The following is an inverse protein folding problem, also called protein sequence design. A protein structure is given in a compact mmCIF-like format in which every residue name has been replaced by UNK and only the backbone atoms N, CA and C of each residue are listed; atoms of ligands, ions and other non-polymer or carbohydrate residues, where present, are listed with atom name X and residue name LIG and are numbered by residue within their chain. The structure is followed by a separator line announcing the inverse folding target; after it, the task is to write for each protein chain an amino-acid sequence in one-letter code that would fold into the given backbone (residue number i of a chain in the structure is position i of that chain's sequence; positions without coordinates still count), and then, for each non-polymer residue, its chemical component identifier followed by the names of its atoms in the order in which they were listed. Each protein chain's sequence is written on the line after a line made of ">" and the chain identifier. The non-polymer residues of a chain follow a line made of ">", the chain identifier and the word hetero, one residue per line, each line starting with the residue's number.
data_IF_689841455011
#
_entry.id   IF_689841455011
#
_cell.length_a   1.000
_cell.length_b   1.000
_cell.length_c   1.000
_cell.angle_alpha   90.00
_cell.angle_beta   90.00
_cell.angle_gamma   90.00
#
_symmetry.space_group_name_H-M   'P 1'
#
loop_
_entity.id
_entity.type
_entity.pdbx_description
1 polymer ?
#
# COMPACT_ATOMS: atom_id res chain seq x y z
N UNK A 1 16.28 21.23 -23.40
CA UNK A 1 17.32 21.25 -22.81
C UNK A 1 17.85 21.02 -21.39
N UNK A 2 18.42 19.35 -21.90
CA UNK A 2 18.03 18.74 -20.71
C UNK A 2 18.91 19.24 -19.37
N UNK A 3 18.12 19.81 -18.48
CA UNK A 3 17.73 19.22 -17.49
C UNK A 3 18.71 18.64 -16.15
N UNK A 4 19.74 17.80 -16.96
CA UNK A 4 21.13 17.13 -16.40
C UNK A 4 22.24 18.32 -15.94
N UNK A 5 22.26 19.20 -17.15
CA UNK A 5 23.34 20.67 -17.16
C UNK A 5 23.23 21.53 -15.94
N UNK A 6 22.25 21.89 -15.35
CA UNK A 6 23.09 22.92 -14.25
C UNK A 6 22.30 22.13 -12.71
N UNK A 7 22.76 21.10 -12.49
CA UNK A 7 22.86 20.57 -10.89
C UNK A 7 24.42 20.86 -10.37
N UNK A 8 24.93 20.68 -11.77
CA UNK A 8 26.74 20.51 -11.76
C UNK A 8 27.45 21.64 -12.02
N UNK A 9 26.96 22.91 -12.15
CA UNK A 9 27.58 24.33 -12.65
C UNK A 9 27.54 24.85 -11.28
N UNK A 10 26.91 24.84 -10.45
CA UNK A 10 26.67 24.93 -8.82
C UNK A 10 27.52 24.93 -7.88
N UNK A 11 28.36 23.58 -8.47
CA UNK A 11 29.49 23.29 -7.23
C UNK A 11 30.63 23.61 -8.33
N UNK A 12 30.82 24.74 -8.96
CA UNK A 12 31.99 25.06 -10.03
C UNK A 12 31.96 26.39 -9.44
N UNK A 13 31.87 27.04 -8.49
CA UNK A 13 31.99 28.30 -8.38
C UNK A 13 33.42 28.55 -7.84
N UNK A 14 34.51 29.26 -8.18
CA UNK A 14 35.55 29.27 -7.07
C UNK A 14 35.29 30.60 -6.09
N UNK A 15 35.26 30.40 -5.10
CA UNK A 15 35.68 31.38 -3.74
C UNK A 15 34.48 31.29 -3.02
N UNK A 16 34.60 31.30 -2.03
CA UNK A 16 34.58 31.46 -0.66
C UNK A 16 33.05 30.99 0.11
N UNK A 17 32.30 30.20 0.27
CA UNK A 17 31.16 29.73 0.95
C UNK A 17 31.33 28.67 2.02
N UNK A 18 30.88 28.47 2.85
CA UNK A 18 31.12 27.09 4.26
C UNK A 18 30.53 25.89 3.41
N UNK A 19 31.11 25.16 3.35
CA UNK A 19 31.32 23.33 3.35
C UNK A 19 29.65 22.33 3.27
N UNK A 20 29.11 23.41 3.88
CA UNK A 20 27.51 22.50 4.66
C UNK A 20 26.58 22.65 3.11
N UNK A 21 26.72 21.09 2.84
CA UNK A 21 25.64 20.36 2.24
C UNK A 21 24.88 21.46 1.32
N UNK A 22 25.38 20.79 0.00
CA UNK A 22 24.38 21.54 -1.16
C UNK A 22 23.00 20.61 -1.25
N UNK A 23 21.34 20.88 -0.89
CA UNK A 23 20.53 19.92 -0.84
C UNK A 23 19.91 20.54 -2.59
N UNK A 24 18.91 19.74 -3.17
CA UNK A 24 18.46 20.19 -4.27
C UNK A 24 17.78 21.54 -4.54
N UNK A 25 17.19 21.61 -3.34
CA UNK A 25 16.98 23.02 -3.12
C UNK A 25 17.24 24.49 -3.29
N UNK A 26 18.65 24.09 -3.51
CA UNK A 26 19.74 25.51 -2.78
C UNK A 26 20.53 25.87 -4.87
N UNK A 27 20.55 25.31 -5.60
CA UNK A 27 21.08 24.50 -6.23
C UNK A 27 20.86 26.00 -7.76
N UNK A 28 19.56 26.21 -7.39
CA UNK A 28 18.96 27.29 -8.35
C UNK A 28 19.56 28.72 -8.28
N UNK A 29 19.57 28.91 -6.89
CA UNK A 29 20.08 30.32 -6.34
C UNK A 29 21.63 30.26 -6.38
N UNK A 30 22.60 29.43 -5.66
CA UNK A 30 24.35 28.85 -6.29
C UNK A 30 24.65 29.56 -7.63
N UNK A 31 23.39 29.06 -8.40
CA UNK A 31 23.72 29.46 -9.95
C UNK A 31 23.13 30.74 -10.33
N UNK A 32 22.53 31.71 -10.07
CA UNK A 32 22.46 32.85 -10.02
C UNK A 32 23.50 33.89 -9.79
N UNK A 33 23.80 34.12 -8.81
CA UNK A 33 24.75 34.13 -8.14
C UNK A 33 26.40 34.22 -8.80
N UNK A 34 26.29 33.65 -9.82
CA UNK A 34 27.21 32.99 -10.44
C UNK A 34 27.18 33.71 -12.01
N UNK A 35 26.48 34.17 -12.60
CA UNK A 35 25.75 35.08 -13.65
C UNK A 35 25.56 33.93 -14.61
N UNK A 36 25.27 32.83 -14.08
CA UNK A 36 24.40 32.15 -15.79
C UNK A 36 23.20 32.72 -15.77
N UNK A 37 22.74 32.49 -16.76
CA UNK A 37 21.20 32.63 -17.31
C UNK A 37 20.18 31.93 -16.81
N UNK A 38 18.93 31.80 -16.66
CA UNK A 38 17.97 31.13 -15.81
C UNK A 38 17.53 30.55 -16.92
N UNK A 39 17.66 30.30 -18.33
CA UNK A 39 17.43 29.40 -19.16
C UNK A 39 18.26 28.58 -19.51
N UNK A 40 19.30 28.45 -19.03
CA UNK A 40 20.60 28.31 -19.16
C UNK A 40 20.65 27.17 -17.88
N UNK A 41 20.31 27.29 -16.88
CA UNK A 41 20.21 26.57 -15.92
C UNK A 41 18.75 25.16 -15.80
N UNK A 42 19.32 23.94 -15.85
CA UNK A 42 18.45 23.22 -15.08
C UNK A 42 17.40 23.22 -14.36
N UNK A 43 16.38 23.04 -14.55
CA UNK A 43 14.87 22.89 -13.86
C UNK A 43 15.21 21.76 -12.40
N UNK A 44 14.39 21.88 -11.16
CA UNK A 44 14.48 21.20 -10.44
C UNK A 44 13.79 20.24 -10.66
N UNK A 45 12.80 19.70 -11.65
CA UNK A 45 12.54 18.78 -12.16
C UNK A 45 13.25 17.49 -13.10
N UNK A 46 14.56 17.81 -13.09
CA UNK A 46 15.45 16.94 -14.13
C UNK A 46 16.07 16.01 -13.10
N UNK A 47 16.72 16.37 -12.23
CA UNK A 47 17.55 15.54 -11.47
C UNK A 47 17.10 14.77 -10.16
N UNK A 48 16.21 15.01 -9.99
CA UNK A 48 14.88 14.29 -9.28
C UNK A 48 13.46 13.64 -10.01
N UNK A 49 13.93 13.68 -11.52
CA UNK A 49 12.54 12.81 -12.54
C UNK A 49 12.45 11.85 -12.12
N UNK A 50 13.35 10.84 -12.21
CA UNK A 50 12.80 9.24 -12.14
C UNK A 50 12.54 8.78 -10.44
N UNK A 51 13.17 9.32 -9.59
CA UNK A 51 12.31 9.37 -7.89
C UNK A 51 10.85 10.16 -8.12
N UNK A 52 11.09 11.43 -8.49
CA UNK A 52 9.55 11.84 -9.07
C UNK A 52 8.17 11.41 -8.86
N UNK A 53 8.63 11.07 -10.39
CA UNK A 53 7.90 10.24 -11.03
C UNK A 53 7.01 8.70 -10.29
N UNK A 54 8.18 8.00 -10.08
CA UNK A 54 8.18 6.89 -8.90
C UNK A 54 7.11 7.33 -8.23
N UNK A 55 7.09 8.08 -7.17
CA UNK A 55 6.54 8.70 -6.27
C UNK A 55 5.36 9.57 -6.35
N UNK A 56 5.29 10.16 -7.80
CA UNK A 56 3.92 10.27 -8.07
C UNK A 56 2.84 8.78 -8.51
N UNK A 57 3.54 7.66 -9.28
CA UNK A 57 2.86 6.73 -9.92
C UNK A 57 2.60 6.28 -8.77
N UNK A 58 3.10 5.99 -7.27
CA UNK A 58 3.03 5.16 -6.10
C UNK A 58 1.98 6.19 -5.72
N UNK A 59 1.81 7.66 -5.56
CA UNK A 59 0.67 8.17 -4.51
C UNK A 59 -0.69 7.96 -5.68
N UNK A 60 -0.65 8.43 -6.98
CA UNK A 60 -1.51 8.23 -7.64
C UNK A 60 -2.45 6.69 -7.44
N UNK A 61 -1.31 5.78 -7.50
CA UNK A 61 -2.09 4.26 -7.50
C UNK A 61 -2.73 4.21 -5.82
N UNK A 62 -2.10 4.35 -4.60
CA UNK A 62 -2.18 4.60 -3.65
C UNK A 62 -4.07 5.39 -3.40
N UNK A 63 -4.02 6.59 -3.94
CA UNK A 63 -5.40 6.73 -3.83
C UNK A 63 -6.09 6.30 -4.51
N UNK A 64 -5.93 5.74 -5.71
CA UNK A 64 -6.98 5.38 -6.45
C UNK A 64 -7.51 4.08 -5.98
N UNK A 65 -6.63 2.88 -4.98
CA UNK A 65 -6.95 1.63 -4.20
C UNK A 65 -7.40 2.38 -3.52
N UNK A 66 -7.03 3.22 -2.64
CA UNK A 66 -7.61 4.13 -1.08
C UNK A 66 -9.45 4.27 -1.63
N UNK A 67 -9.67 5.22 -2.31
CA UNK A 67 -10.77 5.59 -2.42
C UNK A 67 -11.75 3.98 -3.03
N UNK A 68 -11.29 3.54 -4.00
CA UNK A 68 -12.15 1.80 -4.55
C UNK A 68 -12.64 1.26 -3.54
N UNK A 69 -11.53 0.81 -2.36
CA UNK A 69 -11.70 0.31 -1.33
C UNK A 69 -12.89 0.72 -0.11
N UNK A 70 -12.93 2.27 -0.26
CA UNK A 70 -13.87 3.02 0.82
C UNK A 70 -15.10 3.31 0.05
N UNK A 71 -15.14 3.38 -1.14
CA UNK A 71 -16.19 3.45 -1.74
C UNK A 71 -17.02 2.32 -2.35
N UNK A 72 -16.15 0.72 -2.42
CA UNK A 72 -16.58 -0.48 -2.03
C UNK A 72 -17.73 -0.72 -0.60
N UNK A 73 -16.89 -0.26 0.26
CA UNK A 73 -18.09 -0.70 1.62
C UNK A 73 -18.52 0.65 2.02
N UNK A 74 -18.54 1.65 1.50
CA UNK A 74 -20.17 2.61 1.58
C UNK A 74 -20.80 1.94 0.63
N UNK A 75 -21.12 1.40 -1.00
CA UNK A 75 -22.01 1.37 -1.76
C UNK A 75 -22.72 -0.17 -0.94
N UNK A 76 -21.53 -0.87 -0.18
CA UNK A 76 -22.21 -2.31 0.21
C UNK A 76 -22.72 -2.06 1.44
N UNK A 77 -22.90 -0.85 2.34
CA UNK A 77 -23.31 -0.25 3.27
C UNK A 77 -24.48 -0.05 3.21
N UNK A 78 -24.86 1.16 1.74
CA UNK A 78 -25.90 1.77 1.04
C UNK A 78 -27.14 0.66 0.99
N UNK A 79 -26.29 -0.89 0.51
CA UNK A 79 -26.97 -2.10 -0.41
C UNK A 79 -28.02 -2.71 0.50
N UNK A 80 -27.16 -2.94 1.77
CA UNK A 80 -27.69 -3.90 3.02
C UNK A 80 -28.60 -2.79 3.58
N UNK A 81 -28.28 -1.40 3.71
CA UNK A 81 -29.40 -0.83 4.08
C UNK A 81 -30.96 -0.90 3.37
N UNK A 82 -30.55 -0.53 2.18
CA UNK A 82 -32.03 -0.78 1.28
C UNK A 82 -32.29 -2.32 1.51
N UNK A 83 -31.78 -3.18 1.18
CA UNK A 83 -32.29 -4.50 0.96
C UNK A 83 -32.90 -4.85 2.61
N UNK A 84 -32.09 -4.85 3.41
CA UNK A 84 -33.08 -4.71 4.78
C UNK A 84 -34.14 -4.30 5.18
N UNK A 85 -34.29 -2.80 5.30
CA UNK A 85 -35.21 -1.60 5.11
C UNK A 85 -36.28 -2.85 4.40
N UNK A 86 -36.66 -2.84 3.13
CA UNK A 86 -37.56 -3.61 2.35
C UNK A 86 -37.33 -5.12 2.92
N UNK A 87 -36.86 -5.86 3.23
CA UNK A 87 -37.33 -7.28 3.89
C UNK A 87 -37.25 -7.16 5.41
N UNK A 88 -36.62 -6.84 6.44
CA UNK A 88 -37.12 -6.56 7.75
C UNK A 88 -37.64 -5.29 8.37
N UNK A 89 -37.84 -3.94 7.62
CA UNK A 89 -38.62 -2.80 7.70
C UNK A 89 -38.21 -2.52 8.95
N UNK A 90 -39.32 -2.25 10.34
CA UNK A 90 -39.26 -1.55 11.51
C UNK A 90 -38.08 -2.23 12.41
N UNK A 91 -38.43 -3.55 12.82
CA UNK A 91 -36.85 -4.09 13.80
C UNK A 91 -35.47 -3.67 12.89
N UNK A 92 -35.63 -3.43 11.41
CA UNK A 92 -34.33 -3.08 11.41
C UNK A 92 -33.91 -1.46 11.70
N UNK A 93 -35.19 -0.72 11.63
CA UNK A 93 -34.64 0.43 11.76
C UNK A 93 -34.24 1.00 12.80
N UNK A 94 -34.83 0.04 14.26
CA UNK A 94 -34.29 0.31 15.53
C UNK A 94 -32.98 -0.36 15.83
N UNK A 95 -32.42 -1.38 14.74
CA UNK A 95 -31.11 -1.90 15.26
C UNK A 95 -30.21 -1.66 14.40
N UNK A 96 -30.42 -0.68 13.61
CA UNK A 96 -29.60 -0.34 11.99
C UNK A 96 -28.00 0.22 12.66
N UNK A 97 -27.98 0.70 14.08
CA UNK A 97 -26.58 1.00 14.83
C UNK A 97 -25.30 0.08 14.88
N UNK A 98 -26.17 -1.24 15.12
CA UNK A 98 -25.67 -2.49 15.19
C UNK A 98 -24.46 -2.98 13.64
N UNK A 99 -25.42 -2.61 12.66
CA UNK A 99 -24.99 -2.66 11.27
C UNK A 99 -23.96 -1.69 10.76
N UNK A 100 -24.18 -0.48 11.03
CA UNK A 100 -23.72 0.90 10.80
C UNK A 100 -22.28 0.78 11.76
N UNK A 101 -22.14 0.11 13.04
CA UNK A 101 -20.99 -0.39 13.91
C UNK A 101 -19.91 -1.04 13.09
N UNK A 102 -20.70 -2.34 12.09
CA UNK A 102 -19.78 -3.11 11.33
C UNK A 102 -18.74 -2.59 10.67
N UNK A 103 -19.58 -1.94 9.86
CA UNK A 103 -19.08 -0.53 8.82
C UNK A 103 -18.43 0.24 9.34
N UNK A 104 -18.47 0.99 10.05
CA UNK A 104 -17.64 1.40 10.36
C UNK A 104 -16.06 1.37 11.22
N UNK A 105 -16.02 0.18 11.97
CA UNK A 105 -14.68 -0.51 11.87
C UNK A 105 -14.20 -1.05 11.08
N UNK A 106 -14.61 -1.51 9.83
CA UNK A 106 -14.60 -2.25 8.75
C UNK A 106 -13.86 -0.74 8.28
N UNK A 107 -14.36 0.25 8.04
CA UNK A 107 -13.56 1.20 7.39
C UNK A 107 -12.32 2.06 8.02
N UNK A 108 -12.66 1.86 9.93
CA UNK A 108 -10.95 2.14 10.40
C UNK A 108 -10.08 1.52 10.67
N UNK A 109 -10.44 0.11 10.18
CA UNK A 109 -9.46 -1.33 9.97
C UNK A 109 -8.72 -0.72 8.64
N UNK A 110 -9.67 -0.47 7.48
CA UNK A 110 -8.28 -0.09 6.35
C UNK A 110 -7.88 1.43 6.54
N UNK A 111 -8.41 2.41 7.30
CA UNK A 111 -7.94 3.75 7.67
C UNK A 111 -6.40 3.47 8.74
N UNK A 112 -5.88 1.83 8.82
CA UNK A 112 -5.03 1.93 9.62
C UNK A 112 -5.36 2.21 11.01
N UNK A 113 -6.58 2.00 11.75
CA UNK A 113 -6.72 1.66 12.69
C UNK A 113 -6.52 0.50 13.46
N UNK A 114 -6.00 0.34 14.55
CA UNK A 114 -5.69 -0.69 15.26
C UNK A 114 -7.03 -1.73 15.60
N UNK A 115 -7.75 -2.24 14.85
CA UNK A 115 -8.85 -3.26 14.86
C UNK A 115 -8.40 -4.35 14.84
N UNK A 116 -8.68 -5.13 15.60
CA UNK A 116 -8.80 -6.89 15.26
C UNK A 116 -9.56 -7.12 14.35
N UNK A 117 -9.78 -7.92 13.17
CA UNK A 117 -11.11 -8.22 12.23
C UNK A 117 -11.72 -9.00 13.02
N UNK A 118 -11.08 -10.47 13.55
CA UNK A 118 -11.66 -11.31 14.31
C UNK A 118 -12.67 -10.82 15.28
N UNK A 119 -12.13 -9.90 16.32
CA UNK A 119 -12.64 -9.79 17.54
C UNK A 119 -13.42 -8.75 17.23
N UNK A 120 -13.77 -7.93 16.16
CA UNK A 120 -14.55 -7.11 15.78
C UNK A 120 -16.23 -7.83 14.65
N UNK A 121 -15.57 -8.79 14.21
CA UNK A 121 -16.64 -9.70 13.42
C UNK A 121 -17.16 -10.59 14.61
N UNK A 122 -16.55 -11.04 15.60
CA UNK A 122 -17.36 -11.88 16.31
C UNK A 122 -18.12 -10.94 17.55
N UNK A 123 -17.78 -9.52 18.07
CA UNK A 123 -18.23 -8.49 18.34
C UNK A 123 -19.75 -8.14 17.98
N UNK A 124 -19.85 -8.42 16.48
CA UNK A 124 -20.85 -8.04 15.60
C UNK A 124 -21.83 -9.49 16.13
N UNK A 125 -21.27 -10.38 15.59
CA UNK A 125 -22.31 -11.40 15.92
C UNK A 125 -22.95 -11.14 17.40
N UNK A 126 -22.27 -11.55 18.20
CA UNK A 126 -22.58 -11.30 20.10
C UNK A 126 -23.87 -10.31 19.67
N UNK A 127 -23.67 -9.25 19.17
CA UNK A 127 -24.42 -7.85 18.99
C UNK A 127 -25.80 -7.98 18.57
N UNK A 128 -25.29 -8.49 17.55
CA UNK A 128 -26.65 -9.37 16.93
C UNK A 128 -27.43 -10.43 17.70
N UNK A 129 -26.39 -11.47 18.10
CA UNK A 129 -27.50 -12.32 18.66
C UNK A 129 -28.58 -11.72 20.01
N UNK A 130 -27.67 -10.76 20.67
CA UNK A 130 -28.60 -10.08 22.05
C UNK A 130 -30.23 -9.40 21.55
N UNK A 131 -29.64 -8.52 20.66
CA UNK A 131 -30.37 -7.86 19.66
C UNK A 131 -31.98 -9.22 19.35
N UNK A 132 -31.63 -10.01 18.45
CA UNK A 132 -32.65 -10.48 18.10
C UNK A 132 -33.29 -11.84 19.03
N UNK A 133 -32.49 -12.16 20.00
CA UNK A 133 -32.91 -12.49 20.98
C UNK A 133 -34.10 -11.51 21.79
N UNK A 134 -34.07 -10.87 22.35
CA UNK A 134 -34.89 -9.70 22.76
C UNK A 134 -36.00 -9.77 21.32
N UNK A 135 -35.87 -9.54 20.59
CA UNK A 135 -37.01 -9.24 19.64
C UNK A 135 -37.73 -10.20 19.26
N UNK A 136 -36.99 -11.85 19.27
CA UNK A 136 -38.45 -12.69 19.37
C UNK A 136 -38.73 -13.70 20.56
N UNK A 137 -38.37 -12.96 21.58
CA UNK A 137 -38.71 -13.11 23.35
C UNK A 137 -39.09 -11.95 24.14
N UNK A 138 -39.56 -11.51 23.18
CA UNK A 138 -40.67 -9.66 23.65
C UNK A 138 -41.77 -9.84 25.54
N UNK A 139 -42.15 -11.10 25.24
CA UNK A 139 -42.94 -11.56 26.00
C UNK A 139 -42.10 -11.78 27.44
N UNK A 140 -40.78 -11.70 27.48
CA UNK A 140 -40.21 -12.09 28.49
C UNK A 140 -39.12 -10.88 28.92
N UNK A 141 -39.20 -10.87 30.12
CA UNK A 141 -37.65 -9.32 30.92
C UNK A 141 -36.64 -10.15 30.80
N UNK A 142 -35.88 -9.65 29.25
CA UNK A 142 -34.46 -9.81 29.42
C UNK A 142 -33.66 -9.23 29.97
N UNK A 143 -32.65 -9.31 31.01
CA UNK A 143 -31.81 -8.09 31.55
C UNK A 143 -30.39 -8.57 31.27
N UNK A 144 -29.45 -7.66 31.24
CA UNK A 144 -28.61 -6.91 30.72
C UNK A 144 -27.39 -9.10 31.54
N UNK A 145 -27.58 -9.17 32.52
CA UNK A 145 -26.81 -10.05 33.34
C UNK A 145 -27.63 -11.87 32.37
N UNK A 146 -28.81 -11.80 31.86
CA UNK A 146 -29.13 -12.85 31.03
C UNK A 146 -28.80 -12.61 29.86
N UNK A 147 -28.27 -11.90 28.86
CA UNK A 147 -28.16 -12.06 27.73
C UNK A 147 -26.27 -11.77 27.64
N UNK A 148 -25.47 -11.64 29.06
CA UNK A 148 -24.09 -12.39 29.18
C UNK A 148 -23.98 -13.76 29.57
N UNK A 149 -25.18 -14.13 30.12
CA UNK A 149 -25.29 -15.59 29.92
C UNK A 149 -25.19 -15.94 28.46
N UNK A 150 -26.27 -15.71 27.91
CA UNK A 150 -26.79 -16.45 26.23
C UNK A 150 -25.37 -16.07 25.65
N UNK A 151 -24.38 -15.01 25.75
CA UNK A 151 -23.31 -15.11 25.01
C UNK A 151 -21.83 -16.14 25.56
N UNK A 152 -22.40 -16.86 26.58
CA UNK A 152 -21.11 -17.81 26.99
C UNK A 152 -21.58 -19.09 25.88
N UNK A 153 -23.06 -19.14 25.58
CA UNK A 153 -23.54 -20.98 25.22
C UNK A 153 -22.98 -20.54 23.41
N UNK A 154 -22.98 -19.17 22.71
CA UNK A 154 -22.98 -19.17 21.65
C UNK A 154 -22.18 -19.78 20.86
N UNK A 155 -21.34 -20.44 20.76
CA UNK A 155 -19.94 -21.40 20.56
C UNK A 155 -20.57 -22.77 20.11
N UNK A 156 -21.61 -23.08 21.18
CA UNK A 156 -22.20 -24.56 21.63
C UNK A 156 -23.86 -24.39 20.57
N UNK A 157 -24.50 -23.36 20.73
CA UNK A 157 -26.02 -23.05 20.10
C UNK A 157 -25.74 -22.80 18.74
N UNK A 158 -24.65 -22.19 18.15
CA UNK A 158 -24.93 -21.52 16.80
C UNK A 158 -25.74 -21.12 16.47
N UNK A 159 -26.15 -20.06 16.65
CA UNK A 159 -27.67 -19.69 16.54
C UNK A 159 -27.79 -19.16 14.87
N UNK A 160 -26.51 -18.29 14.43
CA UNK A 160 -26.53 -18.30 12.64
C UNK A 160 -25.81 -19.08 11.81
N UNK A 161 -26.23 -20.61 12.63
CA UNK A 161 -25.35 -21.78 11.98
C UNK A 161 -24.01 -21.36 11.54
N UNK A 162 -23.21 -22.18 10.24
CA UNK A 162 -21.85 -22.18 10.19
C UNK A 162 -21.58 -20.62 9.08
N UNK A 163 -22.35 -19.54 9.05
CA UNK A 163 -22.26 -18.20 8.40
C UNK A 163 -21.66 -17.40 9.20
N UNK A 164 -20.96 -17.16 10.58
CA UNK A 164 -20.05 -16.19 11.24
C UNK A 164 -18.85 -16.78 11.16
N UNK A 165 -18.71 -18.30 11.35
CA UNK A 165 -17.26 -18.51 11.11
C UNK A 165 -16.54 -18.58 9.30
N UNK A 166 -17.66 -18.92 8.67
CA UNK A 166 -17.43 -18.71 7.14
C UNK A 166 -16.99 -17.12 6.77
N UNK A 167 -18.22 -16.40 7.41
CA UNK A 167 -17.61 -14.78 6.79
C UNK A 167 -16.57 -14.40 7.92
N UNK A 168 -16.16 -14.78 8.55
CA UNK A 168 -14.95 -14.60 9.56
C UNK A 168 -13.50 -14.76 8.37
N UNK A 169 -13.42 -16.16 7.96
CA UNK A 169 -12.39 -16.66 7.16
C UNK A 169 -12.27 -15.73 6.03
N UNK A 170 -13.63 -15.52 5.41
CA UNK A 170 -13.62 -14.84 3.93
C UNK A 170 -13.35 -13.38 4.01
N UNK A 171 -13.74 -12.64 4.93
CA UNK A 171 -13.21 -11.11 5.23
C UNK A 171 -12.03 -10.96 6.05
N UNK A 172 -11.69 -11.76 6.43
CA UNK A 172 -10.01 -11.25 7.09
C UNK A 172 -9.03 -11.47 6.00
N UNK A 173 -8.74 -12.29 5.36
CA UNK A 173 -7.53 -12.34 4.69
C UNK A 173 -7.07 -11.50 3.28
N UNK A 174 -8.46 -11.11 2.53
CA UNK A 174 -8.90 -9.51 1.73
C UNK A 174 -8.69 -8.67 2.34
N UNK A 175 -9.42 -8.60 3.42
CA UNK A 175 -8.78 -6.78 3.97
C UNK A 175 -7.57 -7.47 4.34
N UNK A 176 -6.59 -8.49 5.12
CA UNK A 176 -5.71 -7.75 5.10
C UNK A 176 -4.24 -7.90 4.08
N UNK A 177 -4.76 -8.71 2.62
CA UNK A 177 -4.05 -8.34 1.70
C UNK A 177 -4.47 -7.07 1.13
N UNK A 178 -5.61 -6.40 0.67
CA UNK A 178 -6.07 -4.99 0.53
C UNK A 178 -5.00 -3.89 1.47
N UNK A 179 -4.74 -4.04 2.98
CA UNK A 179 -4.65 -3.33 3.75
C UNK A 179 -2.81 -3.24 3.70
N UNK A 180 -2.37 -4.82 3.72
CA UNK A 180 -1.15 -4.44 3.92
C UNK A 180 -0.29 -4.28 1.80
N UNK A 181 -1.07 -4.67 0.93
CA UNK A 181 -0.55 -3.62 -0.26
C UNK A 181 -0.26 -2.50 -0.29
N UNK A 182 -1.74 -1.54 0.23
CA UNK A 182 -1.64 -0.57 0.21
C UNK A 182 -0.40 0.50 1.30
N UNK A 183 0.01 -0.40 2.51
CA UNK A 183 0.93 -0.04 3.29
C UNK A 183 2.39 -0.12 2.53
N UNK A 184 2.24 -1.19 1.82
CA UNK A 184 3.59 -1.49 0.64
C UNK A 184 3.94 -0.42 -0.11
N UNK A 185 3.01 0.07 -0.67
CA UNK A 185 3.28 1.13 -1.61
C UNK A 185 3.62 2.55 -0.97
N UNK A 186 3.00 3.03 0.48
CA UNK A 186 3.35 4.17 1.18
C UNK A 186 5.12 3.69 1.71
N UNK A 187 5.39 2.64 2.06
CA UNK A 187 7.16 2.14 2.58
C UNK A 187 7.67 2.41 0.90
N UNK A 188 7.35 1.85 0.25
CA UNK A 188 8.38 2.13 -1.37
C UNK A 188 8.68 3.53 -1.43
N UNK A 189 7.41 4.21 -1.07
CA UNK A 189 7.58 6.05 -1.68
C UNK A 189 8.29 6.83 -0.67
N UNK A 190 8.18 5.81 0.72
CA UNK A 190 8.89 6.20 1.98
C UNK A 190 10.57 6.48 1.52
N UNK A 191 10.98 4.69 1.40
CA UNK A 191 12.27 4.36 0.86
C UNK A 191 12.82 5.29 -0.55
N UNK A 192 12.06 5.56 -1.04
CA UNK A 192 12.39 6.04 -2.10
C UNK A 192 12.75 7.70 -1.85
N UNK A 193 11.48 8.27 -1.13
CA UNK A 193 12.03 10.03 -0.79
C UNK A 193 13.11 10.04 0.55
N UNK A 194 13.59 8.91 1.20
CA UNK A 194 14.91 8.99 2.13
C UNK A 194 15.93 8.93 1.24
N UNK A 195 15.68 7.94 0.12
CA UNK A 195 17.30 7.35 -0.59
C UNK A 195 17.67 8.97 -1.25
N UNK A 196 16.64 9.64 -1.43
CA UNK A 196 16.65 10.65 -2.78
C UNK A 196 16.70 12.10 -2.11
N UNK A 197 17.11 11.70 -0.35
CA UNK A 197 18.03 13.13 0.20
C UNK A 197 19.70 12.20 0.46
N UNK A 198 20.26 11.26 0.02
CA UNK A 198 21.45 11.00 0.01
C UNK A 198 22.43 11.98 -0.25
N UNK A 199 23.41 12.36 0.14
CA UNK A 199 24.49 13.41 -0.10
C UNK A 199 25.47 12.74 -1.31
N UNK A 200 25.85 13.33 -2.21
CA UNK A 200 26.80 13.04 -3.12
C UNK A 200 28.22 12.90 -2.13
N UNK A 201 29.22 11.85 -2.49
CA UNK A 201 30.60 11.90 -1.92
C UNK A 201 31.50 12.99 -2.70
N UNK A 202 32.81 13.70 -2.37
CA UNK A 202 33.17 14.47 -2.92
C UNK A 202 33.94 14.10 -4.37
N UNK A 203 34.33 12.40 -3.85
CA UNK A 203 34.82 11.63 -5.21
C UNK A 203 34.11 11.41 -6.12
N UNK A 204 32.43 11.22 -5.83
CA UNK A 204 31.54 11.15 -7.08
C UNK A 204 31.63 12.61 -7.44
N UNK A 205 31.75 13.72 -7.07
CA UNK A 205 31.13 15.06 -7.57
C UNK A 205 32.49 15.66 -8.48
N UNK A 206 34.04 14.95 -8.35
CA UNK A 206 35.23 14.87 -8.88
C UNK A 206 34.93 14.17 -9.93
N UNK A 207 34.40 12.80 -10.02
CA UNK A 207 34.47 12.17 -11.22
C UNK A 207 33.69 12.77 -12.21
N UNK A 208 32.66 12.47 -11.66
CA UNK A 208 31.19 13.36 -12.55
C UNK A 208 31.89 14.59 -13.43
N UNK A 209 32.96 15.72 -12.39
CA UNK A 209 33.01 16.56 -13.00
C UNK A 209 34.06 16.66 -14.02
N UNK A 210 35.22 15.74 -14.21
CA UNK A 210 36.09 15.07 -14.60
C UNK A 210 35.21 14.55 -16.57
N UNK A 211 34.30 13.98 -16.05
CA UNK A 211 33.41 13.12 -17.04
C UNK A 211 32.73 14.38 -18.10
N UNK A 212 32.18 15.50 -17.28
CA UNK A 212 31.20 16.35 -18.21
C UNK A 212 31.80 17.15 -18.57
N UNK A 213 33.19 18.03 -17.83
CA UNK A 213 33.64 19.24 -17.90
C UNK A 213 34.95 19.60 -18.61
N UNK A 214 35.72 18.13 -18.16
CA UNK A 214 36.95 18.93 -18.70
C UNK A 214 37.42 18.95 -19.52
N UNK A 215 37.06 18.22 -20.54
CA UNK A 215 36.76 17.83 -22.08
C UNK A 215 36.48 19.59 -23.04
N UNK A 216 35.79 20.05 -22.04
CA UNK A 216 35.88 21.61 -22.34
C UNK A 216 37.13 22.32 -22.04
N UNK A 217 37.37 21.87 -20.99
CA UNK A 217 38.49 22.93 -20.66
C UNK A 217 39.82 22.47 -21.15
N UNK A 218 39.70 21.49 -21.95
CA UNK A 218 40.64 20.87 -23.17
C UNK A 218 40.58 21.91 -24.43
N UNK A 219 39.58 22.41 -24.58
CA UNK A 219 38.99 22.70 -25.59
C UNK A 219 38.56 21.70 -26.99
N UNK A 220 37.74 20.42 -26.07
CA UNK A 220 37.14 19.94 -26.91
C UNK A 220 35.74 19.49 -26.36
N UNK A 221 35.02 20.99 -27.41
CA UNK A 221 33.74 21.38 -26.73
C UNK A 221 32.44 20.57 -27.04
N UNK A 222 32.78 19.76 -28.21
CA UNK A 222 31.82 18.81 -29.33
C UNK A 222 32.06 17.72 -28.54
N UNK A 223 32.85 16.97 -27.64
CA UNK A 223 32.95 15.93 -27.35
C UNK A 223 32.49 15.18 -26.22
N UNK A 224 31.15 14.16 -26.31
CA UNK A 224 30.69 13.81 -25.28
C UNK A 224 31.44 12.11 -24.75
N UNK A 225 31.32 12.33 -23.20
CA UNK A 225 31.74 11.14 -22.66
C UNK A 225 31.60 9.79 -22.98
N UNK A 226 32.22 9.12 -23.35
CA UNK A 226 32.13 7.60 -23.72
C UNK A 226 31.05 7.01 -22.61
N UNK A 227 30.34 6.14 -23.73
CA UNK A 227 29.30 5.65 -22.86
C UNK A 227 29.36 4.42 -21.15
N UNK A 228 30.36 3.64 -21.62
CA UNK A 228 31.41 3.17 -20.68
C UNK A 228 31.66 3.82 -19.67
N UNK A 229 32.48 5.03 -19.79
CA UNK A 229 33.01 5.56 -18.81
C UNK A 229 32.42 6.74 -18.33
N UNK A 230 31.11 6.94 -18.22
CA UNK A 230 29.74 7.56 -17.91
C UNK A 230 29.21 6.36 -17.10
N UNK A 231 29.19 5.07 -17.59
CA UNK A 231 28.34 4.23 -16.48
C UNK A 231 29.45 3.99 -15.19
N UNK A 232 31.03 3.95 -15.44
CA UNK A 232 32.05 3.59 -14.49
C UNK A 232 31.80 5.13 -13.36
N UNK A 233 31.41 6.19 -13.98
CA UNK A 233 31.26 7.30 -12.88
C UNK A 233 29.77 7.15 -12.01
N UNK A 234 28.71 7.15 -12.73
CA UNK A 234 27.87 6.78 -12.05
C UNK A 234 27.42 5.35 -11.42
N UNK A 235 27.89 4.42 -11.85
CA UNK A 235 27.88 3.06 -10.53
C UNK A 235 28.64 3.65 -9.62
N UNK A 236 30.24 4.29 -9.78
CA UNK A 236 30.53 4.74 -8.64
C UNK A 236 30.23 5.73 -7.58
N UNK A 237 29.10 6.68 -7.91
CA UNK A 237 28.50 7.21 -7.69
C UNK A 237 27.54 7.13 -6.79
N UNK A 238 26.00 5.96 -7.39
CA UNK A 238 25.32 5.61 -6.98
C UNK A 238 25.62 3.96 -6.29
N UNK A 239 26.81 3.87 -6.06
CA UNK A 239 26.89 2.59 -5.41
C UNK A 239 26.26 2.24 -4.28
N UNK A 240 26.29 3.07 -2.84
CA UNK A 240 25.33 2.70 -1.72
C UNK A 240 24.03 2.51 -2.33
N UNK A 241 23.42 3.22 -3.00
CA UNK A 241 21.90 3.09 -4.02
C UNK A 241 21.68 1.65 -4.76
N UNK A 242 22.34 1.31 -5.38
CA UNK A 242 22.65 -0.03 -5.77
C UNK A 242 22.15 -1.14 -5.17
N UNK A 243 22.82 -1.07 -3.74
CA UNK A 243 22.62 -1.81 -2.45
C UNK A 243 21.75 -2.42 -2.43
N UNK A 244 20.63 -1.43 -2.93
CA UNK A 244 19.02 -1.64 -2.34
C UNK A 244 18.27 -2.27 -3.50
N UNK A 245 18.68 -2.93 -4.80
CA UNK A 245 18.13 -3.38 -5.68
C UNK A 245 17.84 -4.88 -5.39
N UNK A 246 18.84 -5.46 -4.23
CA UNK A 246 18.33 -6.75 -4.27
C UNK A 246 16.91 -7.06 -3.45
N UNK A 247 16.95 -6.08 -2.37
CA UNK A 247 15.83 -5.95 -1.22
C UNK A 247 14.45 -5.55 -2.04
N UNK A 248 14.69 -4.68 -2.72
CA UNK A 248 13.95 -3.98 -3.95
C UNK A 248 13.32 -4.97 -4.76
N UNK A 249 13.83 -5.46 -5.67
CA UNK A 249 13.28 -6.42 -6.42
C UNK A 249 12.41 -7.56 -5.53
N UNK A 250 13.12 -7.70 -4.76
CA UNK A 250 12.06 -8.96 -3.22
C UNK A 250 10.98 -8.58 -3.20
N UNK A 251 11.28 -6.91 -3.08
CA UNK A 251 9.80 -6.37 -2.55
C UNK A 251 8.67 -6.10 -3.40
N UNK A 252 9.33 -5.68 -4.62
CA UNK A 252 8.41 -5.41 -5.42
C UNK A 252 7.76 -6.99 -6.35
N UNK A 253 8.28 -7.88 -5.93
CA UNK A 253 8.11 -9.46 -6.43
C UNK A 253 6.89 -9.65 -5.24
N UNK A 254 7.26 -9.39 -4.12
CA UNK A 254 6.18 -10.03 -2.49
C UNK A 254 5.00 -9.08 -3.17
N UNK A 255 4.75 -8.06 -3.55
CA UNK A 255 4.01 -6.36 -3.75
C UNK A 255 3.09 -7.17 -5.04
N UNK A 256 3.61 -7.95 -6.30
CA UNK A 256 3.17 -8.54 -7.54
C UNK A 256 2.55 -9.45 -6.91
N UNK A 257 3.28 -10.52 -6.27
CA UNK A 257 2.49 -11.61 -5.75
C UNK A 257 1.06 -11.71 -4.63
N UNK A 258 0.94 -10.38 -4.17
CA UNK A 258 -0.24 -9.93 -3.26
C UNK A 258 -0.87 -9.25 -4.17
N UNK A 259 -0.98 -8.93 -5.20
CA UNK A 259 -2.29 -8.88 -6.73
C UNK A 259 -2.62 -9.84 -7.20
N UNK A 260 -2.09 -11.23 -6.67
CA UNK A 260 -2.45 -12.21 -6.86
C UNK A 260 -4.26 -12.75 -6.40
N UNK A 261 -3.89 -12.15 -4.91
CA UNK A 261 -4.85 -12.14 -3.96
C UNK A 261 -6.41 -11.29 -3.72
N UNK A 262 -5.75 -10.02 -4.46
CA UNK A 262 -6.51 -9.07 -5.14
C UNK A 262 -7.41 -9.23 -6.32
N UNK A 263 -7.12 -10.04 -7.26
CA UNK A 263 -7.81 -10.36 -8.51
C UNK A 263 -8.49 -11.85 -8.12
N UNK A 264 -7.78 -12.57 -7.46
CA UNK A 264 -8.65 -14.25 -6.94
C UNK A 264 -9.99 -14.13 -6.56
N UNK A 265 -10.64 -15.10 -6.76
CA UNK A 265 -11.90 -15.27 -6.52
C UNK A 265 -12.70 -14.93 -5.28
N UNK A 266 -11.66 -14.89 -4.44
CA UNK A 266 -11.62 -14.66 -2.89
C UNK A 266 -11.58 -13.21 -2.62
N UNK A 267 -11.36 -12.10 -3.54
CA UNK A 267 -10.90 -10.74 -3.30
C UNK A 267 -12.04 -10.45 -2.75
N UNK A 268 -11.77 -8.53 -2.41
CA UNK A 268 -12.61 -8.26 -1.52
C UNK A 268 -13.87 -7.29 -2.00
N UNK A 269 -13.75 -7.39 -3.22
CA UNK A 269 -15.28 -7.50 -4.10
C UNK A 269 -16.02 -8.10 -4.11
N UNK A 270 -15.36 -9.74 -4.59
CA UNK A 270 -16.09 -11.05 -4.07
C UNK A 270 -17.08 -11.21 -2.97
N UNK A 271 -16.33 -10.61 -2.05
CA UNK A 271 -16.38 -10.99 -0.43
C UNK A 271 -17.51 -10.06 0.24
N UNK A 272 -17.21 -8.79 -0.30
CA UNK A 272 -17.99 -7.91 0.30
C UNK A 272 -19.42 -7.86 -0.26
N UNK A 273 -19.41 -7.59 -1.61
CA UNK A 273 -21.00 -7.66 -2.83
C UNK A 273 -22.09 -8.36 -1.78
N UNK A 274 -21.79 -9.69 -1.59
CA UNK A 274 -22.91 -10.64 -1.08
C UNK A 274 -23.04 -10.20 0.59
N UNK A 275 -22.46 -9.51 1.25
CA UNK A 275 -22.48 -9.29 2.97
C UNK A 275 -23.38 -9.20 3.68
N UNK A 276 -24.67 -8.65 2.40
CA UNK A 276 -25.93 -8.43 2.87
C UNK A 276 -26.81 -9.68 2.92
N UNK A 277 -26.31 -10.40 1.82
CA UNK A 277 -27.14 -11.74 1.59
C UNK A 277 -26.48 -12.67 2.79
N UNK A 278 -25.88 -12.88 2.97
CA UNK A 278 -25.06 -13.33 3.73
C UNK A 278 -25.60 -13.29 5.48
N UNK A 279 -25.51 -11.82 5.75
CA UNK A 279 -26.33 -11.53 6.93
C UNK A 279 -27.30 -11.70 7.05
N UNK A 280 -28.28 -11.26 6.01
CA UNK A 280 -29.33 -11.60 5.98
C UNK A 280 -29.96 -13.57 6.44
N UNK A 281 -29.09 -14.36 5.44
CA UNK A 281 -29.10 -16.01 5.57
C UNK A 281 -28.82 -16.32 7.26
N UNK A 282 -28.12 -15.55 7.58
CA UNK A 282 -27.75 -16.25 8.98
C UNK A 282 -28.82 -14.99 9.81
N UNK A 283 -29.54 -14.30 10.03
CA UNK A 283 -30.82 -14.15 10.31
C UNK A 283 -31.76 -14.76 10.61
N UNK A 284 -31.93 -15.09 9.21
CA UNK A 284 -32.76 -16.55 8.56
C UNK A 284 -33.00 -17.59 9.45
N UNK A 285 -31.76 -18.35 9.42
CA UNK A 285 -30.88 -19.48 10.45
C UNK A 285 -31.20 -19.54 11.91
N UNK A 286 -31.35 -18.39 12.30
CA UNK A 286 -32.09 -18.22 13.97
C UNK A 286 -33.01 -17.89 14.03
N UNK A 287 -34.13 -17.31 12.62
CA UNK A 287 -35.37 -17.33 13.20
C UNK A 287 -36.17 -18.60 13.17
N UNK A 288 -35.44 -19.42 12.18
CA UNK A 288 -36.15 -20.69 11.96
C UNK A 288 -36.03 -21.69 12.70
N UNK A 289 -34.51 -21.51 13.46
CA UNK A 289 -34.62 -22.33 15.05
C UNK A 289 -35.06 -21.55 16.21
N UNK A 290 -35.69 -20.39 16.35
CA UNK A 290 -35.82 -19.41 16.85
C UNK A 290 -36.71 -20.49 18.99
N UNK A 291 -37.20 -21.73 18.34
CA UNK A 291 -37.59 -22.16 19.15
C UNK A 291 -36.68 -22.76 19.91
N UNK A 292 -35.97 -23.96 19.13
CA UNK A 292 -34.63 -24.57 19.81
C UNK A 292 -33.95 -23.63 20.37
N UNK A 293 -33.53 -23.10 20.15
CA UNK A 293 -32.49 -21.70 20.37
C UNK A 293 -33.00 -20.81 22.06
N UNK A 294 -34.07 -20.43 21.82
CA UNK A 294 -34.95 -20.12 23.67
C UNK A 294 -34.90 -21.76 24.20
N UNK A 295 -35.51 -23.07 23.91
CA UNK A 295 -35.38 -23.96 24.90
C UNK A 295 -34.16 -24.15 25.49
N UNK A 296 -33.06 -24.43 24.09
CA UNK A 296 -31.54 -24.44 24.99
C UNK A 296 -30.83 -23.19 25.69
N UNK A 297 -31.45 -21.88 25.68
CA UNK A 297 -31.24 -21.21 26.42
C UNK A 297 -31.63 -20.77 27.99
N UNK A 298 -33.08 -21.42 27.71
CA UNK A 298 -33.78 -21.49 29.28
C UNK A 298 -32.71 -22.85 29.70
N UNK A 299 -32.39 -24.00 29.30
CA UNK A 299 -32.08 -24.34 30.32
C UNK A 299 -30.78 -24.44 30.47
N UNK A 300 -29.64 -23.81 29.79
CA UNK A 300 -28.34 -23.08 30.38
C UNK A 300 -28.63 -21.79 31.52
N UNK A 301 -29.21 -20.80 31.16
CA UNK A 301 -29.40 -19.73 31.49
C UNK A 301 -30.55 -19.34 33.00
N UNK A 302 -31.44 -20.50 32.60
CA UNK A 302 -32.76 -20.74 33.87
C UNK A 302 -33.72 -19.82 32.82
N UNK A 303 -34.82 -19.98 33.54
CA UNK A 303 -36.04 -19.34 32.67
C UNK A 303 -36.63 -18.13 33.04
N UNK A 304 -37.16 -17.37 32.04
CA UNK A 304 -37.34 -16.05 32.29
C UNK A 304 -38.84 -15.73 32.91
N UNK A 305 -38.45 -15.50 33.68
CA UNK A 305 -40.05 -14.41 34.12
C UNK A 305 -40.94 -13.54 32.63
N UNK A 306 -42.23 -13.92 32.79
CA UNK A 306 -43.20 -13.52 31.91
C UNK A 306 -42.83 -12.11 32.60
N UNK A 307 -42.96 -11.07 30.78
CA UNK A 307 -43.60 -9.68 31.57
C UNK A 307 -44.78 -10.37 31.70
N UNK A 308 -45.08 -9.00 33.03
CA UNK A 308 -46.15 -9.07 33.73
C UNK A 308 -47.25 -8.50 32.99
N UNK A 309 -47.59 -8.47 32.03
CA UNK A 309 -48.08 -7.36 31.06
C UNK A 309 -49.27 -8.30 30.69
N UNK A 310 -50.57 -8.36 31.33
CA UNK A 310 -51.54 -9.44 30.71
C UNK A 310 -52.10 -9.18 29.34
N UNK A 311 -52.70 -9.73 28.61
CA UNK A 311 -53.00 -9.89 27.53
C UNK A 311 -53.85 -8.89 27.40
N UNK A 312 -53.07 -7.81 26.71
CA UNK A 312 -53.84 -6.89 25.34
C UNK A 312 -52.57 -6.59 24.60
N UNK A 313 -51.69 -7.03 23.67
CA UNK A 313 -51.35 -6.82 22.43
C UNK A 313 -51.58 -8.11 21.81
N UNK A 314 -52.25 -7.67 20.78
CA UNK A 314 -51.72 -8.85 19.56
C UNK A 314 -49.76 -9.64 19.66
N UNK A 315 -49.78 -10.31 19.92
CA UNK A 315 -48.19 -10.78 19.35
C UNK A 315 -47.93 -9.86 18.74
N UNK A 316 -46.61 -9.49 18.47
CA UNK A 316 -45.71 -8.74 17.37
C UNK A 316 -45.04 -10.14 16.61
N UNK A 317 -46.19 -11.51 16.26
CA UNK A 317 -46.19 -12.41 15.84
C UNK A 317 -46.81 -12.28 14.13
N UNK A 318 -47.26 -10.83 14.00
CA UNK A 318 -47.74 -10.42 12.78
C UNK A 318 -46.27 -9.61 12.03
N UNK A 319 -45.25 -9.31 12.59
CA UNK A 319 -44.60 -8.35 11.83
C UNK A 319 -43.11 -9.62 11.03
N UNK A 320 -43.49 -10.85 11.60
CA UNK A 320 -41.92 -12.20 11.04
C UNK A 320 -43.03 -13.07 10.45
N UNK A 321 -43.83 -13.08 10.23
CA UNK A 321 -44.55 -14.47 9.52
C UNK A 321 -45.07 -13.71 8.35
N UNK A 322 -44.59 -12.88 7.66
CA UNK A 322 -44.42 -12.90 6.47
C UNK A 322 -43.78 -13.84 5.85
N UNK A 323 -43.86 -14.22 4.64
CA UNK A 323 -43.47 -15.45 4.39
C UNK A 323 -42.48 -14.26 3.27
N UNK A 324 -41.31 -14.20 3.82
CA UNK A 324 -40.26 -13.38 3.25
C UNK A 324 -40.47 -14.00 1.72
N UNK A 325 -40.28 -12.93 0.80
CA UNK A 325 -39.87 -13.27 -0.77
C UNK A 325 -38.20 -13.29 -0.77
N UNK A 326 -38.19 -14.69 -1.34
CA UNK A 326 -36.67 -14.74 -1.21
C UNK A 326 -36.05 -13.62 -2.62
N UNK A 327 -34.88 -12.92 -1.65
CA UNK A 327 -34.36 -11.83 -2.53
C UNK A 327 -33.46 -12.89 -4.07
N UNK A 328 -34.60 -12.73 -4.86
CA UNK A 328 -33.95 -13.10 -5.81
C UNK A 328 -32.52 -12.66 -5.86
N UNK A 329 -31.68 -13.06 -5.94
CA UNK A 329 -29.87 -12.42 -6.72
C UNK A 329 -30.37 -11.90 -7.94
N UNK A 330 -30.17 -10.77 -8.33
CA UNK A 330 -30.33 -10.45 -9.76
C UNK A 330 -29.05 -11.12 -10.09
N UNK A 331 -28.72 -11.93 -11.24
CA UNK A 331 -27.92 -12.83 -11.33
C UNK A 331 -26.74 -11.93 -11.58
N UNK A 332 -25.91 -12.52 -10.27
CA UNK A 332 -24.29 -11.87 -10.84
C UNK A 332 -23.89 -11.72 -12.08
N UNK A 333 -23.68 -10.62 -12.57
CA UNK A 333 -23.06 -10.00 -13.79
C UNK A 333 -21.97 -11.49 -14.11
N UNK A 334 -22.60 -12.31 -14.52
CA UNK A 334 -21.32 -13.36 -15.81
C UNK A 334 -20.38 -12.80 -16.07
N UNK A 335 -19.21 -13.25 -15.38
CA UNK A 335 -17.96 -13.03 -15.71
C UNK A 335 -17.08 -12.82 -16.96
N UNK A 336 -17.51 -11.86 -17.54
CA UNK A 336 -17.25 -11.48 -19.28
C UNK A 336 -16.82 -9.80 -19.00
N UNK A 337 -16.81 -8.82 -18.31
CA UNK A 337 -16.50 -7.67 -17.63
C UNK A 337 -15.29 -7.72 -16.88
N UNK A 338 -14.50 -7.69 -17.04
CA UNK A 338 -13.33 -7.06 -16.06
C UNK A 338 -13.76 -6.02 -15.03
N UNK A 339 -13.87 -6.66 -13.81
CA UNK A 339 -14.08 -5.78 -12.79
C UNK A 339 -13.35 -4.24 -12.48
N UNK A 340 -13.92 -3.20 -12.11
CA UNK A 340 -13.49 -1.55 -11.84
C UNK A 340 -11.55 -2.37 -11.05
N UNK A 341 -12.09 -3.52 -10.11
CA UNK A 341 -10.99 -3.74 -8.82
C UNK A 341 -10.02 -4.42 -10.21
N UNK A 342 -10.39 -5.57 -10.93
CA UNK A 342 -9.35 -5.89 -12.56
C UNK A 342 -8.37 -4.89 -12.69
N UNK A 343 -9.26 -3.84 -13.46
CA UNK A 343 -8.72 -3.16 -14.02
C UNK A 343 -7.41 -2.07 -13.14
N UNK A 344 -7.90 -1.61 -12.18
CA UNK A 344 -7.12 -1.21 -11.27
C UNK A 344 -5.79 -1.78 -10.73
N UNK A 345 -6.25 -2.91 -10.25
CA UNK A 345 -4.69 -4.24 -10.05
C UNK A 345 -3.94 -4.76 -11.35
N UNK A 346 -4.53 -4.62 -12.36
CA UNK A 346 -3.78 -4.94 -13.64
C UNK A 346 -3.13 -3.43 -14.20
N UNK A 347 -3.19 -2.36 -14.14
CA UNK A 347 -2.27 -1.19 -14.71
C UNK A 347 -1.71 -0.76 -13.51
N UNK A 348 -1.66 -1.53 -11.87
CA UNK A 348 -0.76 -1.43 -11.00
C UNK A 348 0.04 -2.52 -11.28
N UNK A 349 0.15 -3.15 -11.40
CA UNK A 349 1.14 -4.29 -11.88
C UNK A 349 1.74 -4.08 -12.79
N UNK A 350 1.66 -3.66 -13.87
CA UNK A 350 2.24 -2.96 -14.99
C UNK A 350 3.15 -1.81 -14.73
N UNK A 351 2.36 -1.37 -13.85
CA UNK A 351 3.59 0.04 -13.17
C UNK A 351 4.34 -0.49 -12.44
N UNK A 352 4.36 -1.24 -10.73
CA UNK A 352 5.19 -2.27 -10.70
C UNK A 352 6.31 -3.04 -11.23
N UNK A 353 6.11 -3.69 -12.07
CA UNK A 353 6.71 -4.40 -12.88
C UNK A 353 8.02 -3.38 -13.68
N UNK A 354 8.10 -2.06 -13.83
CA UNK A 354 8.84 -0.81 -14.47
C UNK A 354 9.71 -0.76 -13.56
N UNK A 355 9.19 -0.85 -12.35
CA UNK A 355 10.05 -0.28 -11.39
C UNK A 355 11.09 -1.58 -10.41
N UNK A 356 10.99 -2.53 -11.18
CA UNK A 356 11.47 -3.43 -10.67
C UNK A 356 13.27 -3.64 -10.70
N UNK A 357 14.05 -3.06 -11.00
CA UNK A 357 15.13 -3.07 -11.64
C UNK A 357 15.58 -1.15 -11.24
N UNK A 358 15.02 -0.72 -10.73
CA UNK A 358 14.84 1.23 -10.88
C UNK A 358 16.38 0.89 -10.38
N UNK A 359 16.93 0.70 -9.04
CA UNK A 359 18.23 1.41 -8.43
C UNK A 359 19.00 0.69 -9.24
N UNK A 360 19.39 -0.30 -10.05
CA UNK A 360 20.33 -0.98 -11.04
C UNK A 360 20.49 0.22 -12.16
N UNK A 361 18.93 0.38 -12.59
CA UNK A 361 19.10 1.03 -14.02
C UNK A 361 19.53 2.33 -14.09
N UNK A 362 19.87 3.59 -12.75
CA UNK A 362 19.71 4.99 -12.82
C UNK A 362 21.40 4.91 -13.41
N UNK A 363 22.09 4.52 -13.54
CA UNK A 363 23.22 4.92 -14.41
C UNK A 363 23.39 4.76 -15.61
N UNK A 364 22.46 3.93 -15.94
CA UNK A 364 22.08 3.21 -17.82
C UNK A 364 21.35 4.17 -18.27
N UNK A 365 20.23 4.49 -17.12
CA UNK A 365 19.17 5.50 -17.73
C UNK A 365 19.59 7.13 -17.68
N UNK A 366 20.97 7.37 -17.06
CA UNK A 366 21.19 8.07 -16.63
C UNK A 366 22.08 9.02 -18.40
N UNK A 367 23.18 7.39 -18.61
CA UNK A 367 24.04 7.73 -19.70
C UNK A 367 23.60 7.80 -21.04
N UNK A 368 21.96 6.94 -21.07
CA UNK A 368 21.57 6.98 -22.15
C UNK A 368 20.69 8.32 -22.99
N UNK A 369 20.58 8.86 -21.43
CA UNK A 369 20.45 10.49 -22.44
C UNK A 369 20.53 11.57 -23.41
N UNK A 370 19.56 11.69 -23.98
CA UNK A 370 19.77 12.86 -25.06
C UNK A 370 20.81 14.00 -24.93
N UNK A 371 22.32 13.50 -25.06
CA UNK A 371 23.23 15.11 -24.66
C UNK A 371 24.53 14.27 -23.25
N UNK A 372 24.07 13.57 -22.83
CA UNK A 372 25.18 12.71 -21.85
C UNK A 372 25.96 12.16 -22.09
N UNK A 373 26.10 11.07 -22.61
CA UNK A 373 27.09 10.54 -23.13
C UNK A 373 26.98 10.38 -24.87
N UNK A 374 28.04 9.57 -25.51
CA UNK A 374 28.25 9.66 -26.71
C UNK A 374 27.50 7.95 -26.92
N UNK A 375 27.08 7.71 -28.08
CA UNK A 375 26.63 6.39 -28.50
C UNK A 375 27.12 5.02 -28.63
N UNK A 376 26.73 4.16 -28.29
CA UNK A 376 27.59 3.17 -28.24
C UNK A 376 28.20 2.48 -29.21
N UNK A 377 27.60 3.58 -30.66
CA UNK A 377 28.20 2.83 -31.92
C UNK A 377 29.25 4.04 -32.32
N UNK A 378 29.58 5.29 -31.23
CA UNK A 378 30.88 6.09 -31.51
C UNK A 378 31.70 5.52 -30.07
N UNK A 379 32.63 4.60 -29.89
CA UNK A 379 33.62 4.11 -29.44
C UNK A 379 34.68 4.54 -29.48
N UNK A 380 34.85 4.93 -30.69
CA UNK A 380 36.60 5.89 -30.30
C UNK A 380 36.34 6.82 -31.31
N UNK A 381 35.31 7.83 -30.79
CA UNK A 381 34.93 9.23 -31.19
C UNK A 381 34.20 9.92 -30.07
N UNK A 382 34.77 9.68 -28.77
CA UNK A 382 34.29 9.77 -27.85
C UNK A 382 35.21 10.58 -26.21
N UNK A 383 34.39 11.31 -25.28
CA UNK A 383 35.70 11.98 -24.29
C UNK A 383 35.73 10.68 -23.41
N UNK A 384 37.31 10.01 -23.36
CA UNK A 384 37.41 8.87 -22.09
C UNK A 384 37.87 9.24 -20.36
N UNK A 385 38.14 10.89 -20.33
CA UNK A 385 38.38 11.26 -19.07
C UNK A 385 40.02 11.85 -19.12
N UNK A 386 40.68 11.30 -20.72
CA UNK A 386 41.95 12.28 -20.69
C UNK A 386 42.26 13.25 -22.22
N UNK A 387 41.53 11.90 -23.19
CA UNK A 387 41.90 12.55 -24.65
C UNK A 387 40.32 12.05 -24.90
N UNK A 388 40.55 12.61 -26.56
CA UNK A 388 39.29 12.19 -27.36
C UNK A 388 39.95 10.53 -27.88
N UNK A 389 39.19 9.57 -27.60
CA UNK A 389 39.19 8.01 -28.02
C UNK A 389 38.75 7.38 -27.55
N UNK A 390 39.00 5.63 -27.36
CA UNK A 390 38.16 4.91 -26.65
C UNK A 390 38.48 4.47 -25.53
N UNK A 391 37.25 4.67 -24.56
CA UNK A 391 37.60 3.91 -23.15
C UNK A 391 37.70 2.73 -23.15
N UNK A 392 38.93 2.27 -22.41
CA UNK A 392 39.40 1.23 -22.34
C UNK A 392 38.90 0.09 -21.03
N UNK A 393 38.79 1.00 -19.95
CA UNK A 393 38.23 -0.03 -18.80
C UNK A 393 37.03 -0.38 -19.06
N UNK A 394 37.16 -1.66 -18.45
CA UNK A 394 35.82 -2.68 -18.50
C UNK A 394 34.65 -1.44 -17.23
N UNK A 395 33.33 -1.58 -17.57
CA UNK A 395 32.11 -1.38 -16.89
C UNK A 395 32.45 -2.35 -15.91
N UNK A 396 32.42 -1.71 -14.30
CA UNK A 396 31.91 -2.55 -13.26
C UNK A 396 31.00 -2.91 -13.05
N UNK A 397 30.38 -3.83 -12.04
CA UNK A 397 28.87 -4.77 -11.86
C UNK A 397 28.62 -3.62 -10.62
N UNK A 398 26.96 -3.66 -10.33
CA UNK A 398 26.83 -2.28 -9.72
C UNK A 398 27.25 -2.96 -7.73
N UNK A 399 26.67 -2.14 -7.11
CA UNK A 399 26.55 -1.91 -5.45
C UNK A 399 28.20 -1.85 -5.36
N UNK A 400 27.93 -1.71 -3.77
CA UNK A 400 29.05 -0.69 -2.73
C UNK A 400 30.20 -1.86 -3.37
N UNK A 401 30.26 -3.09 -3.03
CA UNK A 401 31.37 -4.05 -3.06
C UNK A 401 31.81 -3.91 -3.97
N UNK A 402 31.48 -4.12 -5.19
CA UNK A 402 32.52 -3.91 -6.41
C UNK A 402 32.70 -2.93 -7.44
N UNK A 403 32.62 -1.83 -6.29
CA UNK A 403 33.56 -0.37 -6.88
C UNK A 403 34.84 -0.19 -6.28
N UNK A 404 35.75 -0.64 -5.41
CA UNK A 404 37.13 -0.92 -4.93
C UNK A 404 38.02 -0.77 -5.64
N UNK A 405 37.87 -1.42 -6.90
CA UNK A 405 38.76 -1.05 -8.24
C UNK A 405 37.97 -0.07 -8.91
N UNK A 406 37.13 0.80 -8.59
CA UNK A 406 36.54 1.65 -9.81
C UNK A 406 37.72 2.85 -10.02
N UNK A 407 38.05 2.89 -11.28
CA UNK A 407 39.10 3.44 -12.23
C UNK A 407 38.65 5.22 -12.08
N UNK A 408 37.17 5.63 -11.84
CA UNK A 408 37.09 6.28 -12.20
C UNK A 408 36.72 7.59 -10.94
N UNK A 409 36.35 7.15 -9.76
CA UNK A 409 35.56 7.31 -8.50
C UNK A 409 36.21 6.31 -7.36
N UNK A 410 37.07 7.04 -6.38
CA UNK A 410 37.44 6.58 -5.53
C UNK A 410 36.30 6.71 -4.78
N UNK A 411 35.98 5.14 -4.02
CA UNK A 411 34.66 4.50 -2.97
C UNK A 411 35.08 4.02 -1.56
N UNK A 412 35.07 4.44 -0.92
CA UNK A 412 35.31 3.70 0.48
C UNK A 412 34.15 2.78 1.18
N UNK A 413 34.20 1.21 0.47
CA UNK A 413 33.59 -0.03 0.90
C UNK A 413 33.66 0.11 2.45
N UNK A 414 34.36 0.25 3.22
CA UNK A 414 34.23 0.01 4.34
C UNK A 414 33.26 1.07 5.70
N UNK A 415 32.81 1.82 4.62
CA UNK A 415 31.48 2.69 4.81
C UNK A 415 30.80 2.81 4.26
N UNK A 416 29.80 2.13 4.40
CA UNK A 416 28.57 1.97 3.76
C UNK A 416 27.30 3.12 4.99
N UNK A 417 26.86 3.66 3.73
CA UNK A 417 25.75 4.62 4.31
C UNK A 417 24.55 3.88 5.21
N UNK A 418 24.52 4.90 6.06
CA UNK A 418 23.75 3.91 7.29
C UNK A 418 22.50 4.41 7.12
N UNK A 419 22.03 5.35 6.38
CA UNK A 419 20.96 5.65 5.80
C UNK A 419 19.82 5.05 4.92
N UNK A 420 21.06 4.17 3.93
CA UNK A 420 20.83 3.57 3.23
C UNK A 420 20.42 1.60 3.73
N UNK A 421 21.50 1.52 4.72
CA UNK A 421 21.26 0.23 5.25
C UNK A 421 19.77 0.53 6.03
N UNK A 422 19.36 1.58 6.49
CA UNK A 422 18.48 1.63 7.33
C UNK A 422 16.70 1.51 6.19
N UNK A 423 16.98 1.86 5.15
CA UNK A 423 15.76 1.54 3.99
C UNK A 423 16.40 -0.30 3.53
N UNK A 424 16.79 -0.39 3.48
CA UNK A 424 17.16 -2.07 2.93
C UNK A 424 16.49 -2.79 4.46
N UNK A 425 16.80 -2.50 5.39
CA UNK A 425 15.75 -3.23 6.40
C UNK A 425 14.24 -2.83 6.45
N UNK A 426 13.78 -1.80 5.99
CA UNK A 426 12.76 -1.41 5.86
C UNK A 426 12.07 -2.50 4.70
N UNK A 427 12.47 -2.16 3.31
CA UNK A 427 12.02 -3.18 2.64
C UNK A 427 12.03 -4.93 2.88
N UNK A 428 12.92 -4.94 3.86
CA UNK A 428 13.38 -6.71 4.85
C UNK A 428 11.87 -6.83 5.47
N UNK A 429 11.58 -5.83 6.26
CA UNK A 429 10.84 -5.66 6.83
C UNK A 429 9.31 -6.12 6.53
N UNK A 430 8.95 -4.91 5.52
CA UNK A 430 7.60 -4.81 4.64
C UNK A 430 7.52 -5.94 3.44
N UNK A 431 8.71 -6.78 3.15
CA UNK A 431 9.09 -8.20 2.36
C UNK A 431 7.83 -9.40 2.95
N UNK A 432 8.32 -9.20 4.35
CA UNK A 432 8.32 -10.87 5.05
C UNK A 432 6.88 -10.25 5.65
N UNK A 433 6.12 -8.95 5.69
CA UNK A 433 4.71 -8.43 5.84
C UNK A 433 3.63 -9.05 4.76
N UNK A 434 4.48 -8.75 3.22
CA UNK A 434 3.66 -8.88 2.57
C UNK A 434 3.53 -10.53 2.37
N UNK A 435 4.87 -11.41 2.24
CA UNK A 435 4.56 -12.53 2.22
C UNK A 435 3.56 -13.25 3.08
N UNK A 436 3.88 -13.12 4.79
CA UNK A 436 2.81 -13.36 5.37
C UNK A 436 1.09 -12.99 5.15
N UNK A 437 0.99 -11.59 4.59
CA UNK A 437 -0.26 -11.44 4.13
C UNK A 437 -0.61 -12.43 2.80
N UNK A 438 0.11 -12.59 1.97
CA UNK A 438 -0.18 -13.49 1.07
C UNK A 438 -0.79 -15.12 1.73
N UNK A 439 -0.18 -15.36 2.59
CA UNK A 439 -0.15 -17.14 3.06
C UNK A 439 -1.43 -16.54 4.20
N UNK A 440 -1.80 -15.68 3.99
CA UNK A 440 -3.11 -15.17 4.66
C UNK A 440 -3.09 -15.83 6.58
N UNK A 441 -1.69 -15.46 6.99
CA UNK A 441 -1.60 -14.99 8.22
C UNK A 441 -1.59 -14.13 8.82
N UNK A 442 -2.10 -13.77 10.23
CA UNK A 442 -2.48 -12.73 11.25
C UNK A 442 -1.08 -11.66 11.59
N UNK A 443 -1.16 -11.14 10.69
CA UNK A 443 -0.15 -9.98 11.38
C UNK A 443 -0.21 -8.84 12.36
N UNK A 444 -0.07 -9.25 13.62
CA UNK A 444 -0.20 -8.51 14.58
C UNK A 444 0.52 -7.59 14.25
N UNK A 445 0.50 -6.68 13.97
CA UNK A 445 0.75 -4.85 13.77
C UNK A 445 1.06 -4.68 15.36
N UNK A 446 2.27 -5.11 16.30
CA UNK A 446 3.06 -4.20 17.07
C UNK A 446 3.69 -3.00 16.35
N UNK A 447 2.76 -1.97 16.33
CA UNK A 447 3.41 -0.60 15.98
C UNK A 447 4.13 -0.30 16.73
N UNK A 448 5.96 -0.46 16.09
CA UNK A 448 6.54 0.10 16.85
C UNK A 448 6.46 1.87 16.59
N UNK A 449 6.18 1.88 18.07
CA UNK A 449 5.53 3.44 18.40
C UNK A 449 6.39 4.78 18.08
N UNK A 450 6.33 4.76 16.87
CA UNK A 450 7.07 6.53 16.55
C UNK A 450 6.71 6.99 14.97
N UNK A 451 5.59 6.56 14.17
CA UNK A 451 5.09 7.12 13.11
C UNK A 451 3.29 6.96 13.51
N UNK A 452 3.06 7.80 14.46
CA UNK A 452 1.82 8.45 14.41
C UNK A 452 1.49 9.64 13.33
N UNK A 453 0.53 10.14 12.65
CA UNK A 453 0.06 11.11 11.94
C UNK A 453 0.67 10.80 10.63
N UNK A 454 0.55 10.14 9.35
CA UNK A 454 -0.11 10.54 7.99
C UNK A 454 -1.11 9.70 7.34
N UNK A 455 -1.55 9.46 7.92
CA UNK A 455 -3.16 9.12 7.11
C UNK A 455 -4.23 9.69 7.45
N UNK A 456 -3.97 10.74 7.92
CA UNK A 456 -4.82 12.32 7.24
C UNK A 456 -4.11 13.61 7.36
N UNK A 457 -3.76 14.21 6.12
CA UNK A 457 -3.09 15.14 5.57
C UNK A 457 -2.10 14.62 4.56
N UNK A 458 -2.48 14.48 3.26
CA UNK A 458 -1.90 14.93 1.78
C UNK A 458 -3.15 14.66 1.11
#
# INVERSE_FOLDING_TARGET
>A
MSAVFAVLCALLAPVAADPHAVNCSQVKDAFTDLGYSPASVPTEETICAPGSHFQWTVKAVFHALTEFFLELLENTERSLNEMFLRTYGKPYLQNAEVFQGLFAELKRYYAGGNVNLEEMLNDFWVRLLERMFQLLNSQYLITEDYLECIGKYVEQLKPFGDVPKKLKSQVTRPFIAARTFVQGLVVGREVANRVSKVTMSSACVSGFTKMLYCSYCQGLFTLKPCNNYCLNVMKGCLANQADLDPEWSKYIDAMLLLTERLEGPFNIESVMEPIDVKISEAIMNMQENSMQLSYQVFQGCGQLEPSGMSRSARGVSDTFSGRFSPYNPEELPTAAAASRLDRLVTDVKEKLKKFRKFWSSLPEAFCQEEHVAAAESTEDDCWNGHDKGRYVPEVLKDGLTNQVNNPEVGVDISRPDTLIRQQIMALKVMTNKLKNAYDGNDIYFQDSSKSRCVLIMV
#
